data_IF_632888912289
#
_entry.id   IF_632888912289
#
_cell.length_a   1.000
_cell.length_b   1.000
_cell.length_c   1.000
_cell.angle_alpha   90.00
_cell.angle_beta   90.00
_cell.angle_gamma   90.00
#
_symmetry.space_group_name_H-M   'P 1'
#
loop_
_entity.id
_entity.type
_entity.pdbx_description
1 polymer ?
#
# COMPACT_ATOMS: atom_id res chain seq x y z
N UNK A 1 45.73 16.97 8.44
CA UNK A 1 45.54 16.93 7.34
C UNK A 1 43.72 16.96 7.44
N UNK A 2 43.68 16.23 7.99
CA UNK A 2 41.28 16.79 8.59
C UNK A 2 40.95 17.27 9.08
N UNK A 3 41.92 18.47 9.38
CA UNK A 3 40.94 19.51 10.33
C UNK A 3 40.63 20.30 9.74
N UNK A 4 40.85 20.86 8.30
CA UNK A 4 40.36 21.58 7.28
C UNK A 4 39.58 20.86 6.18
N UNK A 5 38.32 20.96 6.62
CA UNK A 5 37.94 20.43 5.10
C UNK A 5 36.52 21.90 4.64
N UNK A 6 35.78 21.84 3.97
CA UNK A 6 34.60 22.25 2.98
C UNK A 6 33.61 21.09 3.03
N UNK A 7 32.35 21.44 4.03
CA UNK A 7 30.86 20.84 3.50
C UNK A 7 30.02 21.34 2.27
N UNK A 8 29.14 21.32 1.28
CA UNK A 8 28.70 21.48 0.25
C UNK A 8 27.43 20.92 -0.20
N UNK A 9 26.15 21.79 0.33
CA UNK A 9 25.16 21.19 -0.22
C UNK A 9 24.66 21.51 -1.64
N UNK A 10 24.11 20.48 -2.31
CA UNK A 10 23.21 20.63 -3.51
C UNK A 10 22.34 20.08 -3.79
N UNK A 11 21.45 20.05 -4.79
CA UNK A 11 20.70 19.59 -5.11
C UNK A 11 20.26 19.29 -6.63
N UNK A 12 19.85 17.83 -7.12
CA UNK A 12 20.18 17.45 -8.79
C UNK A 12 18.33 17.43 -8.70
N UNK A 13 17.99 17.98 -9.83
CA UNK A 13 16.91 17.73 -10.37
C UNK A 13 16.12 17.04 -11.52
N UNK A 14 15.19 16.63 -11.43
CA UNK A 14 14.68 15.75 -12.70
C UNK A 14 15.41 16.01 -14.38
N UNK A 15 15.85 17.01 -14.35
CA UNK A 15 16.66 17.09 -15.57
C UNK A 15 18.09 17.17 -15.67
N UNK A 16 18.84 16.58 -14.54
CA UNK A 16 20.12 16.06 -13.98
C UNK A 16 21.26 17.77 -13.93
N UNK A 17 19.86 18.89 -13.59
CA UNK A 17 20.94 19.88 -13.02
C UNK A 17 21.21 20.20 -12.05
N UNK A 18 22.34 20.47 -11.72
CA UNK A 18 23.03 20.39 -10.18
C UNK A 18 22.98 21.96 -9.94
N UNK A 19 21.99 22.17 -8.53
CA UNK A 19 22.10 23.74 -8.19
C UNK A 19 22.51 23.57 -6.63
N UNK A 20 23.98 24.52 -6.44
CA UNK A 20 24.42 24.74 -4.95
C UNK A 20 23.37 25.51 -4.40
N UNK A 21 23.30 24.85 -3.16
CA UNK A 21 22.14 25.21 -1.76
C UNK A 21 23.47 26.37 -1.15
N UNK A 22 24.30 25.38 -0.81
CA UNK A 22 24.99 26.57 1.02
C UNK A 22 26.87 25.77 0.69
N UNK A 23 27.84 26.24 1.39
CA UNK A 23 28.96 25.57 1.22
C UNK A 23 29.71 26.77 2.66
N UNK A 24 29.88 25.73 3.06
CA UNK A 24 31.07 25.99 4.21
C UNK A 24 32.03 25.48 4.60
N UNK A 25 33.47 26.25 5.27
CA UNK A 25 34.65 25.78 5.71
C UNK A 25 34.58 25.39 6.94
N UNK A 26 35.08 24.26 7.62
CA UNK A 26 35.21 23.98 8.67
C UNK A 26 36.76 23.58 9.77
N UNK A 27 37.27 24.28 10.15
CA UNK A 27 38.53 23.54 10.88
C UNK A 27 38.21 23.23 12.53
N UNK A 28 38.43 22.13 12.53
CA UNK A 28 38.86 21.33 14.04
C UNK A 28 40.15 21.46 14.79
N UNK A 29 39.91 21.87 15.98
CA UNK A 29 40.79 21.72 16.60
C UNK A 29 41.21 20.55 17.35
N UNK A 30 42.36 19.53 17.44
CA UNK A 30 42.71 18.38 17.81
C UNK A 30 43.59 18.50 18.93
N UNK A 31 42.68 18.00 20.06
CA UNK A 31 43.31 18.45 21.75
C UNK A 31 44.68 17.47 21.65
N UNK A 32 45.51 18.04 21.99
CA UNK A 32 46.78 17.02 22.43
C UNK A 32 46.25 15.66 22.87
N UNK A 33 46.96 14.39 22.47
CA UNK A 33 46.88 13.12 23.01
C UNK A 33 45.85 12.48 22.35
N UNK A 34 44.97 13.24 21.24
CA UNK A 34 43.72 12.83 20.59
C UNK A 34 44.04 12.56 19.06
N UNK A 35 45.22 12.79 18.61
CA UNK A 35 45.83 12.95 17.49
C UNK A 35 45.49 11.50 16.81
N UNK A 36 45.56 10.34 17.48
CA UNK A 36 45.26 8.94 16.55
C UNK A 36 43.42 8.64 17.08
N UNK A 37 42.85 9.33 17.39
CA UNK A 37 41.71 8.69 17.61
C UNK A 37 40.57 9.33 16.36
N UNK A 38 39.74 8.26 16.19
CA UNK A 38 38.36 8.63 15.86
C UNK A 38 37.41 9.76 16.47
N UNK A 39 37.01 11.04 16.26
CA UNK A 39 36.11 11.68 16.07
C UNK A 39 34.75 11.51 14.78
N UNK A 40 33.50 11.47 15.83
CA UNK A 40 32.33 11.52 15.30
C UNK A 40 31.37 13.12 15.40
N UNK A 41 31.49 14.33 14.55
CA UNK A 41 30.78 15.39 14.67
C UNK A 41 29.51 15.47 13.84
N UNK A 42 28.70 16.49 14.78
CA UNK A 42 27.62 16.60 13.44
C UNK A 42 27.81 17.92 13.44
N UNK A 43 26.81 18.37 11.94
CA UNK A 43 27.21 19.15 10.97
C UNK A 43 25.64 19.51 10.60
N UNK A 44 24.99 20.44 11.22
CA UNK A 44 23.64 20.77 10.69
C UNK A 44 23.44 21.83 9.84
N UNK A 45 22.69 21.73 9.02
CA UNK A 45 22.59 22.68 8.16
C UNK A 45 21.10 22.75 7.76
N UNK A 46 19.95 23.85 8.42
CA UNK A 46 18.59 23.83 7.61
C UNK A 46 18.12 24.54 6.43
N UNK A 47 18.12 23.86 4.90
CA UNK A 47 17.60 24.35 3.96
C UNK A 47 16.56 25.14 3.91
N UNK A 48 16.41 26.47 3.85
CA UNK A 48 15.06 27.14 4.05
C UNK A 48 14.17 26.95 2.34
N UNK A 49 13.17 27.02 2.36
CA UNK A 49 12.88 26.86 1.02
C UNK A 49 12.80 28.18 -0.01
N UNK A 50 14.13 28.10 -0.81
CA UNK A 50 13.87 29.36 -1.93
C UNK A 50 12.25 29.52 -2.32
N UNK A 51 12.15 31.01 -2.50
CA UNK A 51 10.91 31.60 -2.66
C UNK A 51 10.41 30.94 -3.87
N UNK A 52 10.65 30.11 -5.11
CA UNK A 52 10.75 29.99 -6.41
C UNK A 52 10.89 28.00 -6.04
N UNK A 53 9.91 27.76 -5.96
CA UNK A 53 8.91 26.16 -6.33
C UNK A 53 9.45 25.43 -7.31
N UNK A 54 10.90 25.06 -7.26
CA UNK A 54 11.64 24.07 -8.07
C UNK A 54 12.54 23.13 -7.27
N UNK A 55 12.48 23.31 -5.85
CA UNK A 55 13.07 22.29 -4.80
C UNK A 55 13.04 20.65 -4.33
N UNK A 56 12.24 20.44 -5.95
CA UNK A 56 12.12 18.88 -6.05
C UNK A 56 13.49 18.49 -6.79
N UNK A 57 13.82 17.39 -5.87
CA UNK A 57 15.12 16.64 -6.21
C UNK A 57 15.83 16.02 -5.32
N UNK A 58 17.25 15.35 -5.73
CA UNK A 58 18.30 14.51 -4.43
C UNK A 58 18.84 15.60 -4.01
N UNK A 59 18.74 15.62 -2.66
CA UNK A 59 19.69 16.66 -1.98
C UNK A 59 20.92 15.79 -1.48
N UNK A 60 22.55 16.31 -2.15
CA UNK A 60 23.59 15.86 -1.16
C UNK A 60 24.01 16.47 -0.19
N UNK A 61 24.96 16.18 0.29
CA UNK A 61 25.93 16.91 1.01
C UNK A 61 27.32 16.22 0.76
N UNK A 62 28.19 17.01 0.34
CA UNK A 62 29.54 16.69 0.10
C UNK A 62 30.57 17.35 0.65
N UNK A 63 31.06 16.68 1.01
CA UNK A 63 32.56 16.86 1.98
C UNK A 63 33.85 16.80 1.23
N UNK A 64 34.52 17.86 1.24
CA UNK A 64 36.03 18.19 0.72
C UNK A 64 36.91 18.36 1.80
N UNK A 65 38.33 17.26 1.50
CA UNK A 65 39.38 17.62 2.25
C UNK A 65 40.54 17.44 1.63
N UNK A 66 41.49 18.58 1.41
CA UNK A 66 42.62 18.16 0.43
C UNK A 66 42.16 17.57 -0.53
N UNK A 67 42.78 16.24 -1.30
CA UNK A 67 42.44 15.50 -2.67
C UNK A 67 41.40 14.48 -2.54
N UNK A 68 40.65 14.64 -1.25
CA UNK A 68 39.99 14.10 -0.94
C UNK A 68 38.14 14.46 -1.02
N UNK A 69 37.41 13.76 -1.66
CA UNK A 69 35.92 13.97 -1.90
C UNK A 69 34.98 12.56 -1.59
N UNK A 70 33.91 13.24 -0.66
CA UNK A 70 33.07 11.54 -0.16
C UNK A 70 31.73 12.71 -0.02
N UNK A 71 31.22 11.75 -1.06
CA UNK A 71 29.52 12.36 -1.21
C UNK A 71 28.25 11.31 -0.41
N UNK A 72 27.40 11.56 0.69
CA UNK A 72 26.15 11.17 1.27
C UNK A 72 25.77 10.45 -0.08
N UNK A 73 24.49 9.81 0.27
CA UNK A 73 23.59 8.65 -0.10
C UNK A 73 22.70 9.72 -0.92
N UNK A 74 22.88 10.83 -0.57
CA UNK A 74 21.27 11.69 -0.95
C UNK A 74 20.34 11.33 0.02
N UNK A 75 19.15 12.74 -0.13
CA UNK A 75 18.11 12.70 0.42
C UNK A 75 16.92 12.81 -0.71
N UNK A 76 16.14 12.17 -1.55
CA UNK A 76 15.11 12.42 -2.07
C UNK A 76 13.97 13.71 -1.85
N UNK A 77 13.37 14.96 -2.12
CA UNK A 77 12.44 15.88 -1.40
C UNK A 77 11.71 16.34 -2.49
N UNK A 78 10.53 15.85 -2.15
CA UNK A 78 9.65 16.29 -3.31
C UNK A 78 8.48 17.46 -2.68
N UNK A 79 9.38 18.74 -3.38
CA UNK A 79 8.38 19.88 -3.10
C UNK A 79 6.92 20.09 -3.58
N UNK A 80 6.14 20.28 -2.65
CA UNK A 80 4.42 20.63 -3.34
C UNK A 80 4.08 21.88 -2.98
N UNK A 81 3.22 22.91 -3.76
CA UNK A 81 2.46 23.86 -3.40
C UNK A 81 1.68 23.32 -2.76
N UNK A 82 0.94 22.66 -2.06
CA UNK A 82 -0.03 22.34 -1.53
C UNK A 82 -0.12 21.27 -0.18
N UNK A 83 1.30 21.09 -0.01
CA UNK A 83 2.16 20.34 1.61
C UNK A 83 1.45 18.99 1.30
N UNK A 84 1.90 17.93 2.23
CA UNK A 84 1.18 16.59 2.51
C UNK A 84 -0.12 16.70 2.55
N UNK A 85 -1.07 16.18 1.53
CA UNK A 85 -2.24 15.69 1.97
C UNK A 85 -2.05 13.96 2.34
N UNK A 86 -2.36 13.83 3.75
CA UNK A 86 -2.36 12.41 3.78
C UNK A 86 -3.47 11.35 3.21
N UNK A 87 -2.97 10.47 2.43
CA UNK A 87 -3.92 9.86 1.58
C UNK A 87 -4.54 9.04 2.26
N UNK A 88 -4.48 8.42 3.68
CA UNK A 88 -5.40 7.99 4.21
C UNK A 88 -7.02 8.05 4.43
N UNK A 89 -7.02 9.36 3.98
CA UNK A 89 -8.51 9.44 3.79
C UNK A 89 -9.68 9.43 3.27
N UNK A 90 -8.89 8.99 1.77
CA UNK A 90 -9.90 8.00 1.10
C UNK A 90 -9.98 6.49 1.32
N UNK A 91 -9.00 5.98 2.21
CA UNK A 91 -9.20 4.33 2.40
C UNK A 91 -10.57 4.66 3.51
N UNK A 92 -9.91 5.19 4.18
CA UNK A 92 -10.60 5.45 5.50
C UNK A 92 -12.61 5.51 5.07
N UNK A 93 -12.60 6.62 3.89
CA UNK A 93 -14.15 6.42 3.94
C UNK A 93 -14.48 4.98 3.05
N UNK A 94 -13.68 4.32 2.03
CA UNK A 94 -13.91 3.24 1.11
C UNK A 94 -14.58 2.13 2.17
N UNK A 95 -13.35 1.96 3.26
CA UNK A 95 -13.57 1.11 4.53
C UNK A 95 -15.39 1.22 4.85
N UNK A 96 -15.46 2.58 5.29
CA UNK A 96 -16.85 2.52 6.36
C UNK A 96 -17.96 2.55 5.50
N UNK A 97 -18.03 3.25 4.32
CA UNK A 97 -19.06 2.80 3.37
C UNK A 97 -19.49 1.26 3.29
N UNK A 98 -18.02 0.41 3.06
CA UNK A 98 -18.30 -0.48 2.33
C UNK A 98 -19.07 -1.55 3.73
N UNK A 99 -18.48 -1.10 4.98
CA UNK A 99 -18.83 -1.74 6.32
C UNK A 99 -20.94 -1.97 6.94
N UNK A 100 -20.73 -0.24 6.27
CA UNK A 100 -22.18 0.66 6.17
C UNK A 100 -23.24 -0.19 5.86
N UNK A 101 -22.73 -0.26 4.51
CA UNK A 101 -23.26 -1.32 2.83
C UNK A 101 -23.56 -2.56 3.23
N UNK A 102 -22.88 -3.34 4.13
CA UNK A 102 -22.95 -4.32 4.75
C UNK A 102 -24.03 -4.89 5.47
N UNK A 103 -23.97 -3.51 6.69
CA UNK A 103 -24.70 -3.94 7.87
C UNK A 103 -26.00 -3.93 7.38
N UNK A 104 -26.41 -2.60 6.32
CA UNK A 104 -27.44 -2.32 6.19
C UNK A 104 -27.59 -3.83 5.18
N UNK A 105 -27.39 -4.42 4.65
CA UNK A 105 -27.66 -5.19 3.46
C UNK A 105 -28.09 -6.82 3.94
N UNK A 106 -27.01 -6.90 5.34
CA UNK A 106 -27.74 -8.39 6.65
C UNK A 106 -28.74 -7.82 6.89
N UNK A 107 -29.14 -6.36 7.30
CA UNK A 107 -29.98 -6.11 7.92
C UNK A 107 -31.50 -6.37 7.27
N UNK A 108 -31.34 -5.16 5.99
CA UNK A 108 -32.29 -5.50 5.01
C UNK A 108 -32.98 -7.52 4.91
N UNK A 109 -31.96 -8.29 4.10
CA UNK A 109 -32.35 -8.86 4.23
C UNK A 109 -32.64 -10.24 4.90
N UNK A 110 -32.43 -10.11 6.50
CA UNK A 110 -32.82 -10.86 7.79
C UNK A 110 -34.53 -10.33 7.99
N UNK A 111 -35.02 -9.20 7.58
CA UNK A 111 -36.13 -8.54 8.21
C UNK A 111 -37.18 -9.32 6.55
N UNK A 112 -36.66 -9.11 5.38
CA UNK A 112 -37.10 -10.23 4.61
C UNK A 112 -37.17 -11.18 4.75
N UNK A 113 -36.24 -12.05 5.26
CA UNK A 113 -36.53 -13.38 5.81
C UNK A 113 -37.76 -13.61 7.18
N UNK A 114 -37.07 -12.34 7.75
CA UNK A 114 -38.75 -12.31 9.02
C UNK A 114 -39.99 -12.29 8.73
N UNK A 115 -40.00 -11.61 8.06
CA UNK A 115 -41.57 -11.18 6.84
C UNK A 115 -41.84 -12.52 6.75
N UNK A 116 -41.08 -12.97 5.71
CA UNK A 116 -41.87 -14.55 5.14
C UNK A 116 -42.07 -15.16 5.83
N UNK A 117 -41.03 -15.63 6.90
CA UNK A 117 -41.31 -16.82 7.97
C UNK A 117 -42.40 -16.07 8.94
N UNK A 118 -42.96 -15.03 9.17
CA UNK A 118 -44.43 -14.72 9.68
C UNK A 118 -45.29 -14.83 9.15
N UNK A 119 -45.44 -14.20 7.92
CA UNK A 119 -46.61 -14.56 7.03
C UNK A 119 -46.62 -15.69 6.82
N UNK A 120 -45.73 -16.95 6.73
CA UNK A 120 -46.01 -18.42 6.50
C UNK A 120 -46.58 -18.43 7.78
N UNK A 121 -46.22 -18.06 9.36
CA UNK A 121 -46.83 -18.56 10.17
C UNK A 121 -48.53 -18.12 10.57
N UNK A 122 -48.47 -16.86 10.16
CA UNK A 122 -49.79 -16.39 9.88
C UNK A 122 -50.71 -17.08 9.27
N UNK A 123 -50.12 -17.99 8.18
CA UNK A 123 -50.92 -18.37 7.06
C UNK A 123 -50.85 -20.21 7.07
N UNK A 124 -51.23 -20.46 8.52
CA UNK A 124 -51.45 -21.97 8.87
C UNK A 124 -52.97 -21.78 9.82
N UNK A 125 -54.17 -22.21 8.94
CA UNK A 125 -54.78 -22.84 7.34
C UNK A 125 -55.42 -21.95 6.92
N UNK A 126 -56.44 -22.16 5.76
CA UNK A 126 -56.87 -23.06 5.15
C UNK A 126 -57.16 -24.45 4.49
N UNK A 127 -57.62 -25.32 4.50
CA UNK A 127 -57.85 -26.46 3.99
C UNK A 127 -56.61 -26.81 2.59
N UNK A 128 -56.72 -28.09 2.70
CA UNK A 128 -55.80 -28.46 1.22
C UNK A 128 -56.79 -29.09 0.34
N UNK A 129 -56.57 -27.33 -0.53
CA UNK A 129 -57.11 -27.63 -1.93
C UNK A 129 -56.05 -28.55 -2.87
N UNK A 130 -56.95 -29.30 -3.15
CA UNK A 130 -56.27 -30.56 -4.33
C UNK A 130 -56.05 -29.82 -5.71
N UNK A 131 -55.05 -29.15 -5.85
CA UNK A 131 -55.14 -28.30 -6.92
C UNK A 131 -55.27 -29.26 -7.94
N UNK A 132 -56.00 -29.48 -9.13
CA UNK A 132 -56.06 -30.51 -10.43
C UNK A 132 -54.87 -30.94 -10.88
N UNK A 133 -53.97 -31.73 -10.97
CA UNK A 133 -52.94 -32.23 -12.00
C UNK A 133 -53.39 -31.58 -13.04
N UNK A 134 -52.18 -30.88 -13.81
CA UNK A 134 -52.20 -30.61 -14.50
C UNK A 134 -51.19 -31.59 -15.77
N UNK A 135 -51.74 -32.42 -16.31
CA UNK A 135 -51.22 -33.23 -17.23
C UNK A 135 -49.81 -33.11 -17.50
N UNK A 136 -49.25 -34.61 -16.82
CA UNK A 136 -47.90 -35.25 -17.73
C UNK A 136 -48.12 -35.45 -18.53
N UNK A 137 -47.03 -34.90 -19.85
CA UNK A 137 -46.87 -35.70 -20.91
C UNK A 137 -46.13 -36.84 -20.11
N UNK A 138 -46.76 -37.89 -21.32
CA UNK A 138 -46.00 -39.43 -21.46
C UNK A 138 -44.48 -39.57 -22.41
N UNK A 139 -43.08 -39.72 -21.22
CA UNK A 139 -42.28 -40.09 -21.02
C UNK A 139 -41.62 -41.09 -21.23
N UNK A 140 -41.54 -42.12 -22.39
CA UNK A 140 -41.80 -43.79 -21.69
C UNK A 140 -40.33 -43.62 -21.42
N UNK A 141 -40.30 -44.18 -20.13
CA UNK A 141 -38.84 -44.77 -19.69
C UNK A 141 -38.59 -45.70 -19.96
N UNK A 142 -37.89 -45.76 -21.10
CA UNK A 142 -36.26 -47.20 -21.27
C UNK A 142 -35.99 -47.09 -20.35
N UNK A 143 -36.11 -48.28 -20.15
CA UNK A 143 -35.09 -49.00 -19.22
C UNK A 143 -33.86 -49.56 -19.75
N UNK A 144 -32.89 -48.51 -19.76
CA UNK A 144 -31.67 -48.89 -19.83
C UNK A 144 -30.84 -48.89 -18.67
N UNK A 145 -30.57 -50.18 -18.37
CA UNK A 145 -29.66 -50.78 -17.30
C UNK A 145 -28.01 -50.91 -17.75
N UNK A 146 -27.42 -49.49 -17.30
CA UNK A 146 -26.19 -49.32 -17.96
C UNK A 146 -25.02 -49.41 -16.67
N UNK A 147 -24.49 -50.57 -16.27
CA UNK A 147 -23.66 -50.97 -14.84
C UNK A 147 -22.72 -49.65 -15.02
N UNK A 148 -22.66 -49.32 -13.29
CA UNK A 148 -21.27 -48.68 -13.14
C UNK A 148 -19.85 -48.95 -13.45
N UNK A 149 -19.01 -48.37 -14.08
CA UNK A 149 -17.35 -49.18 -14.18
C UNK A 149 -16.79 -48.71 -12.75
N UNK A 150 -16.62 -49.80 -12.31
CA UNK A 150 -15.52 -49.82 -11.00
C UNK A 150 -14.06 -48.42 -11.11
N UNK A 151 -14.26 -47.96 -10.43
CA UNK A 151 -12.89 -46.64 -10.02
C UNK A 151 -11.52 -47.22 -10.09
N UNK A 152 -10.82 -46.76 -11.15
CA UNK A 152 -9.05 -47.56 -10.56
C UNK A 152 -8.24 -46.35 -10.14
N UNK A 153 -7.63 -46.16 -9.46
CA UNK A 153 -6.98 -45.45 -8.79
C UNK A 153 -6.04 -44.69 -10.02
N UNK A 154 -5.10 -43.50 -9.33
CA UNK A 154 -4.96 -42.50 -10.80
C UNK A 154 -3.14 -42.99 -10.61
N UNK A 155 -2.40 -43.00 -11.69
CA UNK A 155 -0.89 -42.87 -11.67
C UNK A 155 -0.24 -41.60 -11.38
N UNK A 156 1.11 -42.25 -10.46
CA UNK A 156 2.09 -41.14 -9.87
C UNK A 156 2.73 -40.22 -10.74
N UNK A 157 3.11 -38.88 -10.54
CA UNK A 157 3.60 -37.82 -11.29
C UNK A 157 5.13 -37.98 -11.81
N UNK A 158 5.32 -38.03 -13.38
CA UNK A 158 6.71 -37.64 -13.51
C UNK A 158 6.98 -36.50 -13.39
N UNK A 159 8.19 -36.27 -13.17
CA UNK A 159 9.47 -34.73 -12.82
C UNK A 159 10.12 -34.89 -14.23
N UNK A 160 10.11 -33.70 -14.64
CA UNK A 160 11.26 -33.49 -15.75
C UNK A 160 12.53 -32.39 -14.68
#
# INVERSE_FOLDING_TARGET
>A
KYTKFSICYYWINSLDQKTSIYSRLESVVIPSGEENKTAALSYDYRIMPLENTSSTGTYYCEVKWNDIQKVGKGVFVLARDTGYLNTSYGWEILVTLTVLLAVLSITATALLLWKRKAMCHLVSCPEQVLCPRRNQPNILRQKVETQLPSASPPPPPVYD
#
